data_IF_918237152010
#
_entry.id   IF_918237152010
#
_cell.length_a   1.000
_cell.length_b   1.000
_cell.length_c   1.000
_cell.angle_alpha   90.00
_cell.angle_beta   90.00
_cell.angle_gamma   90.00
#
_symmetry.space_group_name_H-M   'P 1'
#
loop_
_entity.id
_entity.type
_entity.pdbx_description
1 polymer ?
#
# COMPACT_ATOMS: atom_id res chain seq x y z
N UNK A 1 -16.63 -22.67 -16.00
CA UNK A 1 -16.02 -22.68 -14.20
C UNK A 1 -17.35 -22.22 -13.62
N UNK A 2 -17.91 -22.92 -12.38
CA UNK A 2 -19.05 -23.05 -12.00
C UNK A 2 -18.77 -21.71 -10.49
N UNK A 3 -19.36 -20.50 -11.20
CA UNK A 3 -19.16 -19.37 -10.39
C UNK A 3 -20.66 -19.88 -8.99
N UNK A 4 -20.40 -20.55 -8.28
CA UNK A 4 -21.37 -20.05 -6.79
C UNK A 4 -21.13 -21.18 -6.05
N UNK A 5 -20.44 -20.94 -5.50
CA UNK A 5 -20.69 -21.78 -3.88
C UNK A 5 -19.88 -21.24 -2.73
N UNK A 6 -21.12 -19.71 -2.63
CA UNK A 6 -20.65 -19.08 -1.26
C UNK A 6 -21.79 -20.22 -0.74
N UNK A 7 -21.49 -21.06 0.12
CA UNK A 7 -22.03 -22.05 1.10
C UNK A 7 -22.69 -20.83 2.62
N UNK A 8 -23.20 -20.18 2.71
CA UNK A 8 -24.21 -19.15 3.56
C UNK A 8 -24.06 -20.30 4.70
N UNK A 9 -23.52 -20.85 5.76
CA UNK A 9 -23.53 -21.25 6.98
C UNK A 9 -24.85 -21.20 7.33
N UNK A 10 -26.25 -21.86 8.15
CA UNK A 10 -26.81 -22.02 8.32
C UNK A 10 -26.95 -20.52 9.46
N UNK A 11 -27.74 -20.04 9.59
CA UNK A 11 -28.15 -18.91 10.76
C UNK A 11 -28.82 -19.83 12.09
N UNK A 12 -28.81 -20.51 12.76
CA UNK A 12 -29.16 -21.36 13.91
C UNK A 12 -28.27 -21.37 14.74
N UNK A 13 -28.82 -20.89 15.93
CA UNK A 13 -28.08 -20.97 17.36
C UNK A 13 -27.45 -22.33 17.24
N UNK A 14 -25.93 -21.36 17.69
CA UNK A 14 -24.99 -22.82 18.21
C UNK A 14 -23.78 -21.47 19.10
N UNK A 15 -24.50 -21.56 20.19
CA UNK A 15 -23.65 -20.57 20.92
C UNK A 15 -22.33 -21.75 21.33
N UNK A 16 -22.46 -23.01 20.98
CA UNK A 16 -20.85 -23.90 21.09
C UNK A 16 -20.56 -24.20 19.74
N UNK A 17 -20.81 -23.79 18.53
CA UNK A 17 -19.80 -23.74 16.97
C UNK A 17 -18.59 -22.49 17.60
N UNK A 18 -18.15 -21.83 18.18
CA UNK A 18 -17.42 -20.90 18.04
C UNK A 18 -16.27 -21.02 19.33
N UNK A 19 -16.10 -22.04 19.88
CA UNK A 19 -15.63 -21.92 20.95
C UNK A 19 -13.99 -23.10 21.05
N UNK A 20 -14.19 -23.41 19.70
CA UNK A 20 -13.67 -25.03 19.71
C UNK A 20 -13.30 -24.95 18.03
N UNK A 21 -12.49 -23.12 17.34
CA UNK A 21 -12.47 -22.92 16.51
C UNK A 21 -10.57 -22.84 16.75
N UNK A 22 -9.73 -23.80 16.55
CA UNK A 22 -8.02 -23.46 16.49
C UNK A 22 -7.57 -23.12 15.68
N UNK A 23 -6.72 -21.62 16.27
CA UNK A 23 -5.95 -21.17 15.91
C UNK A 23 -4.64 -21.98 14.88
N UNK A 24 -4.12 -21.71 13.77
CA UNK A 24 -2.98 -22.87 13.03
C UNK A 24 -1.95 -21.15 12.79
N UNK A 25 -2.20 -20.14 11.79
CA UNK A 25 -1.40 -19.06 11.74
C UNK A 25 -2.05 -17.95 11.86
N UNK A 26 -1.44 -16.74 11.51
CA UNK A 26 -1.69 -15.57 11.64
C UNK A 26 -0.53 -14.58 10.66
N UNK A 27 -0.82 -13.82 9.68
CA UNK A 27 0.27 -12.95 9.34
C UNK A 27 -0.66 -11.58 9.23
N UNK A 28 0.33 -10.50 9.55
CA UNK A 28 -0.08 -9.31 8.61
C UNK A 28 1.20 -7.99 8.00
N UNK A 29 0.52 -7.70 7.10
CA UNK A 29 1.59 -6.27 6.42
C UNK A 29 2.26 -5.39 7.48
N UNK A 30 3.62 -5.02 6.96
CA UNK A 30 4.15 -3.86 8.03
C UNK A 30 4.00 -2.47 7.00
N UNK A 31 2.59 -2.39 7.02
CA UNK A 31 2.35 -1.01 6.41
C UNK A 31 1.63 0.06 7.29
N UNK A 32 1.45 -0.56 8.42
CA UNK A 32 0.51 0.31 9.10
C UNK A 32 1.13 2.42 9.29
N UNK A 33 2.19 2.46 8.70
CA UNK A 33 2.91 4.12 8.17
C UNK A 33 1.74 4.55 7.14
N UNK A 34 1.80 3.20 6.19
CA UNK A 34 1.34 3.49 4.84
C UNK A 34 -0.42 3.96 4.83
N UNK A 35 -1.03 3.96 6.00
CA UNK A 35 -2.18 4.10 6.35
C UNK A 35 -3.41 2.84 6.00
N UNK A 36 -2.68 1.64 5.64
CA UNK A 36 -3.56 0.29 5.47
C UNK A 36 -2.49 -0.60 6.09
N UNK A 37 -3.30 -1.59 6.47
CA UNK A 37 -3.27 -2.96 7.25
C UNK A 37 -3.46 -4.49 6.31
N UNK A 38 -3.04 -5.08 5.90
CA UNK A 38 -3.49 -6.67 5.05
C UNK A 38 -3.46 -7.43 6.14
N UNK A 39 -4.41 -8.31 6.52
CA UNK A 39 -4.31 -9.45 7.43
C UNK A 39 -5.17 -10.54 7.23
N UNK A 40 -3.88 -11.62 7.53
CA UNK A 40 -4.60 -13.43 6.80
C UNK A 40 -4.81 -13.87 8.00
N UNK A 41 -5.54 -14.35 8.38
CA UNK A 41 -5.43 -15.31 9.36
C UNK A 41 -6.27 -16.48 9.26
N UNK A 42 -5.81 -17.90 9.45
CA UNK A 42 -5.96 -19.54 9.22
C UNK A 42 -6.14 -19.88 10.55
N UNK A 43 -7.51 -20.66 10.73
CA UNK A 43 -8.24 -21.36 11.54
C UNK A 43 -8.86 -22.63 10.96
N UNK A 44 -8.33 -23.82 12.01
CA UNK A 44 -9.18 -25.55 11.83
C UNK A 44 -10.68 -25.16 12.35
N UNK A 45 -11.34 -25.72 11.69
CA UNK A 45 -12.81 -25.90 12.57
C UNK A 45 -12.75 -27.19 13.25
N UNK A 46 -13.74 -27.17 14.46
CA UNK A 46 -14.03 -28.38 14.82
C UNK A 46 -14.73 -29.49 13.59
N UNK A 47 -13.97 -30.23 14.10
CA UNK A 47 -14.73 -31.91 13.08
C UNK A 47 -16.17 -31.86 13.91
N UNK A 48 -16.97 -32.26 12.76
CA UNK A 48 -16.62 -32.62 11.57
C UNK A 48 -17.27 -31.54 10.65
N UNK A 49 -16.55 -30.92 10.45
CA UNK A 49 -16.33 -30.01 9.22
C UNK A 49 -16.46 -30.62 7.70
N UNK A 50 -17.36 -30.22 6.44
CA UNK A 50 -16.62 -30.63 5.52
C UNK A 50 -15.36 -30.23 4.84
N UNK A 51 -14.98 -28.99 5.07
CA UNK A 51 -13.96 -27.85 4.94
C UNK A 51 -13.28 -27.70 6.23
N UNK A 52 -12.47 -28.16 6.67
CA UNK A 52 -11.79 -28.65 8.19
C UNK A 52 -10.89 -27.12 8.23
N UNK A 53 -10.53 -26.13 7.34
CA UNK A 53 -9.81 -24.67 7.05
C UNK A 53 -10.38 -23.33 6.62
N UNK A 54 -10.34 -22.52 7.67
CA UNK A 54 -11.23 -21.13 7.63
C UNK A 54 -10.02 -20.12 7.62
N UNK A 55 -9.82 -19.76 6.15
CA UNK A 55 -9.02 -18.74 6.41
C UNK A 55 -10.04 -17.06 6.00
N UNK A 56 -9.45 -15.66 6.44
CA UNK A 56 -10.36 -15.04 7.01
C UNK A 56 -9.08 -14.05 6.19
N UNK A 57 -9.59 -12.95 5.57
CA UNK A 57 -8.60 -11.81 5.36
C UNK A 57 -9.03 -10.65 5.50
N UNK A 58 -8.57 -9.62 5.86
CA UNK A 58 -9.01 -8.24 6.29
C UNK A 58 -8.26 -6.81 5.50
N UNK A 59 -9.10 -6.34 4.97
CA UNK A 59 -8.29 -5.00 4.65
C UNK A 59 -8.80 -3.92 5.29
N UNK A 60 -7.58 -3.38 6.05
CA UNK A 60 -8.15 -2.28 6.90
C UNK A 60 -7.43 -0.60 6.72
N UNK A 61 -8.31 0.41 6.39
CA UNK A 61 -7.90 1.44 6.05
C UNK A 61 -8.08 2.25 7.74
N UNK A 62 -6.67 2.62 7.71
CA UNK A 62 -6.68 3.56 9.05
C UNK A 62 -7.17 4.77 9.07
N UNK A 63 -6.94 5.75 8.07
CA UNK A 63 -7.10 6.81 7.86
C UNK A 63 -9.18 6.89 8.35
N UNK A 64 -9.76 6.49 6.83
CA UNK A 64 -11.44 6.95 6.54
C UNK A 64 -11.80 5.70 6.94
N UNK A 65 -11.90 4.57 5.94
CA UNK A 65 -12.72 3.59 6.03
C UNK A 65 -13.09 2.31 6.96
N UNK A 66 -12.16 2.17 7.60
CA UNK A 66 -12.13 0.96 8.72
C UNK A 66 -11.99 0.14 8.37
N UNK A 67 -12.44 -1.34 8.16
CA UNK A 67 -12.32 -2.79 8.03
C UNK A 67 -12.94 -2.44 6.47
N UNK A 68 -12.41 -1.84 5.48
CA UNK A 68 -12.87 -1.76 4.22
C UNK A 68 -13.68 -3.25 3.16
N UNK A 69 -12.39 -4.24 3.59
CA UNK A 69 -12.75 -5.85 2.89
C UNK A 69 -12.66 -6.73 3.95
N UNK A 70 -13.33 -7.26 3.63
CA UNK A 70 -13.08 -8.27 4.72
C UNK A 70 -13.85 -9.94 3.74
N UNK A 71 -13.14 -10.92 3.80
CA UNK A 71 -13.28 -12.14 2.70
C UNK A 71 -13.01 -13.50 3.85
N UNK A 72 -13.90 -14.53 3.42
CA UNK A 72 -13.30 -15.89 3.92
C UNK A 72 -13.08 -17.17 2.61
N UNK A 73 -12.74 -17.80 3.15
CA UNK A 73 -12.17 -18.64 2.19
C UNK A 73 -12.60 -19.99 3.29
N UNK A 74 -13.13 -21.27 2.74
CA UNK A 74 -13.51 -22.64 3.54
C UNK A 74 -12.57 -23.77 2.80
N UNK A 75 -11.11 -24.14 2.61
CA UNK A 75 -10.58 -25.36 2.41
C UNK A 75 -8.56 -24.64 2.87
N UNK A 76 -8.08 -26.09 1.54
CA UNK A 76 -6.70 -25.81 1.93
C UNK A 76 -6.23 -25.81 0.89
N UNK A 77 -6.70 -25.44 -0.27
CA UNK A 77 -5.64 -25.42 -1.41
C UNK A 77 -4.85 -23.58 -1.59
N UNK A 78 -3.90 -24.20 -1.43
CA UNK A 78 -2.74 -22.96 -1.34
C UNK A 78 -2.65 -22.14 -2.23
N UNK A 79 -3.18 -22.71 -3.41
CA UNK A 79 -2.94 -21.58 -5.00
C UNK A 79 -4.51 -19.93 -4.42
N UNK A 80 -5.41 -21.15 -4.03
CA UNK A 80 -6.48 -19.74 -3.73
C UNK A 80 -6.14 -18.93 -2.88
N UNK A 81 -5.56 -19.44 -1.66
CA UNK A 81 -5.27 -18.87 -0.41
C UNK A 81 -3.81 -17.55 -1.04
N UNK A 82 -2.82 -18.04 -1.74
CA UNK A 82 -2.04 -17.63 -2.28
C UNK A 82 -3.00 -16.27 -3.33
N UNK A 83 -3.53 -16.77 -4.14
CA UNK A 83 -3.91 -15.64 -5.06
C UNK A 83 -4.90 -14.73 -4.42
N UNK A 84 -5.67 -15.67 -3.19
CA UNK A 84 -6.45 -14.31 -2.20
C UNK A 84 -5.59 -13.08 -1.50
N UNK A 85 -4.16 -13.64 -1.19
CA UNK A 85 -3.40 -12.61 -1.11
C UNK A 85 -3.03 -12.42 -1.16
N UNK A 86 -2.35 -12.07 -2.84
CA UNK A 86 -2.10 -11.38 -3.79
C UNK A 86 -3.21 -10.38 -4.64
N UNK A 87 -4.49 -10.76 -4.41
CA UNK A 87 -5.32 -9.95 -4.93
C UNK A 87 -5.86 -8.93 -3.97
N UNK A 88 -5.39 -8.79 -2.81
CA UNK A 88 -5.90 -7.95 -1.16
C UNK A 88 -4.99 -6.92 -0.92
N UNK A 89 -3.46 -7.62 -0.81
CA UNK A 89 -2.42 -7.40 -0.27
C UNK A 89 -1.11 -7.07 -1.03
N UNK A 90 -0.97 -7.46 -2.40
CA UNK A 90 0.23 -7.55 -3.34
C UNK A 90 0.47 -6.24 -3.68
N UNK A 91 -0.36 -5.15 -3.93
CA UNK A 91 -0.34 -4.11 -4.47
C UNK A 91 0.38 -3.36 -3.62
N UNK A 92 0.43 -3.54 -2.25
CA UNK A 92 1.07 -2.61 -1.20
C UNK A 92 2.69 -2.94 -1.07
N UNK A 93 2.96 -3.76 -1.88
CA UNK A 93 4.38 -4.36 -1.57
C UNK A 93 4.83 -4.54 -0.10
N UNK A 94 4.11 -5.09 0.51
CA UNK A 94 4.62 -5.17 2.06
C UNK A 94 5.50 -6.69 2.32
N UNK A 95 5.71 -6.36 3.33
CA UNK A 95 5.71 -7.66 4.21
C UNK A 95 5.15 -7.91 5.13
N UNK A 96 5.04 -9.51 4.61
CA UNK A 96 3.99 -10.23 6.01
C UNK A 96 4.90 -10.94 7.14
N UNK A 97 3.93 -10.08 8.54
CA UNK A 97 4.96 -10.42 9.79
C UNK A 97 3.75 -11.36 9.89
N UNK A 98 3.92 -12.64 11.19
CA UNK A 98 3.40 -13.35 11.59
C UNK A 98 3.05 -13.31 13.19
N UNK A 99 2.10 -13.50 13.46
CA UNK A 99 1.03 -12.77 14.37
C UNK A 99 0.53 -14.40 15.16
N UNK A 100 0.71 -13.69 16.39
CA UNK A 100 0.03 -15.12 17.44
C UNK A 100 -1.49 -15.30 17.85
N UNK A 101 -2.21 -15.96 18.17
CA UNK A 101 -3.39 -15.68 18.33
C UNK A 101 -3.80 -14.84 19.28
N UNK A 102 -3.81 -14.29 20.10
CA UNK A 102 -3.80 -13.11 20.87
C UNK A 102 -3.69 -11.53 20.20
N UNK A 103 -2.26 -12.19 19.20
CA UNK A 103 -2.13 -10.51 18.82
C UNK A 103 -3.40 -10.50 17.35
N UNK A 104 -3.52 -11.56 16.84
CA UNK A 104 -4.60 -11.76 15.86
C UNK A 104 -5.98 -11.06 16.15
N UNK A 105 -6.90 -11.60 17.39
CA UNK A 105 -7.62 -11.54 17.44
C UNK A 105 -8.55 -10.08 18.27
N UNK A 106 -6.50 -9.79 19.23
CA UNK A 106 -6.96 -8.25 19.43
C UNK A 106 -6.76 -6.90 17.95
N UNK A 107 -6.14 -7.53 17.06
CA UNK A 107 -5.90 -6.57 15.82
C UNK A 107 -8.07 -6.24 14.89
N UNK A 108 -8.11 -7.87 15.39
CA UNK A 108 -9.41 -8.36 14.62
C UNK A 108 -10.69 -7.37 15.28
N UNK A 109 -9.98 -7.31 16.66
CA UNK A 109 -11.30 -6.49 17.56
C UNK A 109 -11.20 -5.13 17.42
N UNK A 110 -9.37 -4.64 17.02
CA UNK A 110 -9.41 -3.47 17.07
C UNK A 110 -10.05 -2.62 15.83
N UNK A 111 -10.16 -3.94 14.32
CA UNK A 111 -10.57 -3.15 13.32
C UNK A 111 -11.55 -3.23 13.66
N UNK A 112 -12.31 -4.29 13.88
CA UNK A 112 -14.26 -3.33 13.84
C UNK A 112 -14.55 -2.67 15.15
N UNK A 113 -14.23 -2.61 15.71
CA UNK A 113 -14.23 -1.63 16.93
C UNK A 113 -13.92 0.16 16.54
N UNK A 114 -12.76 0.32 15.73
CA UNK A 114 -12.43 1.34 15.04
C UNK A 114 -13.23 2.02 14.19
N UNK A 115 -13.58 0.67 13.36
CA UNK A 115 -15.26 0.77 11.78
C UNK A 115 -16.46 1.14 12.52
N UNK A 116 -16.37 0.62 13.93
CA UNK A 116 -17.41 1.58 14.40
C UNK A 116 -17.60 3.03 15.02
N UNK A 117 -16.73 2.94 15.48
CA UNK A 117 -16.07 4.37 16.28
C UNK A 117 -16.13 5.55 15.29
N UNK A 118 -15.70 5.12 14.04
CA UNK A 118 -15.60 5.88 12.81
C UNK A 118 -16.88 6.01 12.03
N UNK A 119 -18.34 5.39 12.78
CA UNK A 119 -19.54 5.40 11.83
C UNK A 119 -19.86 4.50 11.10
N UNK A 120 -18.64 3.72 10.00
CA UNK A 120 -18.45 3.47 8.81
C UNK A 120 -19.28 1.68 8.99
N UNK A 121 -19.58 1.69 7.95
CA UNK A 121 -20.15 0.18 8.25
C UNK A 121 -19.59 -0.75 7.93
N UNK A 122 -19.85 -2.39 8.51
CA UNK A 122 -18.97 -3.46 8.32
C UNK A 122 -19.26 -4.23 6.71
N UNK A 123 -18.20 -4.60 6.60
CA UNK A 123 -18.76 -5.22 5.20
C UNK A 123 -19.68 -6.37 5.24
N UNK A 124 -20.59 -7.34 4.34
CA UNK A 124 -21.87 -7.62 4.83
C UNK A 124 -21.36 -9.09 5.36
N UNK A 125 -20.06 -9.51 4.62
CA UNK A 125 -19.69 -10.98 4.95
C UNK A 125 -19.18 -11.12 6.58
N UNK A 126 -18.67 -9.91 7.16
CA UNK A 126 -18.29 -9.70 8.61
C UNK A 126 -19.30 -10.44 9.67
N UNK A 127 -20.38 -10.99 9.29
CA UNK A 127 -21.22 -11.96 10.39
C UNK A 127 -20.52 -12.94 10.70
N UNK A 128 -19.46 -13.10 10.45
CA UNK A 128 -18.28 -14.49 10.84
C UNK A 128 -17.29 -14.54 11.91
N UNK A 129 -17.40 -12.82 11.90
CA UNK A 129 -16.50 -12.20 12.97
C UNK A 129 -16.94 -12.16 14.53
N UNK A 130 -17.67 -13.22 14.59
CA UNK A 130 -18.33 -13.39 16.00
C UNK A 130 -17.72 -14.13 16.96
N UNK A 131 -17.14 -15.42 16.45
CA UNK A 131 -16.30 -15.77 17.61
C UNK A 131 -15.10 -15.55 17.61
N UNK A 132 -14.15 -14.21 17.11
CA UNK A 132 -13.48 -13.78 17.54
C UNK A 132 -13.44 -12.81 18.34
N UNK A 133 -14.76 -12.11 17.88
CA UNK A 133 -15.01 -10.48 19.45
C UNK A 133 -16.02 -11.23 20.73
N UNK A 134 -16.26 -12.27 20.09
CA UNK A 134 -17.29 -12.66 21.66
C UNK A 134 -15.43 -12.76 22.68
N UNK A 135 -15.10 -13.26 22.48
CA UNK A 135 -14.16 -13.35 23.57
C UNK A 135 -12.89 -12.12 23.61
N UNK A 136 -13.22 -11.07 24.06
CA UNK A 136 -11.93 -10.24 24.08
C UNK A 136 -10.83 -10.52 25.10
N UNK A 137 -9.76 -10.34 23.63
CA UNK A 137 -8.59 -9.92 24.05
C UNK A 137 -7.70 -8.74 23.99
N UNK A 138 -7.21 -8.85 25.41
CA UNK A 138 -6.41 -7.52 25.86
C UNK A 138 -4.60 -8.07 26.01
N UNK A 139 -3.96 -6.33 25.56
CA UNK A 139 -2.76 -6.98 25.52
C UNK A 139 -2.04 -6.04 26.35
N UNK A 140 -1.31 -6.41 27.15
CA UNK A 140 -0.50 -5.23 27.94
C UNK A 140 0.14 -4.47 27.19
N UNK A 141 0.83 -3.03 28.29
CA UNK A 141 1.32 -1.79 27.12
C UNK A 141 2.75 -2.20 26.37
N UNK A 142 3.28 -3.37 27.14
CA UNK A 142 4.37 -4.03 26.21
C UNK A 142 4.25 -5.20 25.39
N UNK A 143 3.10 -6.01 25.02
CA UNK A 143 2.60 -6.47 24.28
C UNK A 143 2.09 -5.85 22.96
N UNK A 144 1.84 -4.18 23.11
CA UNK A 144 1.53 -3.43 22.36
C UNK A 144 2.45 -2.95 21.39
N UNK A 145 3.30 -1.65 22.43
CA UNK A 145 4.48 -2.17 21.88
C UNK A 145 5.42 -2.81 20.67
N UNK A 146 5.02 -3.80 20.99
CA UNK A 146 5.74 -5.51 20.49
C UNK A 146 5.18 -5.44 18.89
N UNK A 147 3.95 -5.45 19.27
CA UNK A 147 2.89 -5.56 18.13
C UNK A 147 2.86 -4.42 17.05
N UNK A 148 3.31 -3.28 17.54
CA UNK A 148 3.36 -2.22 17.04
C UNK A 148 4.40 -1.91 16.34
N UNK A 149 5.66 -2.33 16.96
CA UNK A 149 7.13 -2.24 16.27
C UNK A 149 7.23 -3.59 14.99
N UNK A 150 6.58 -4.45 15.04
CA UNK A 150 6.38 -5.46 14.17
C UNK A 150 5.30 -4.95 12.83
N UNK A 151 4.56 -4.23 12.85
CA UNK A 151 3.23 -3.67 11.73
C UNK A 151 3.26 -2.07 11.13
N UNK A 152 5.30 -1.92 11.78
CA UNK A 152 5.27 -0.54 11.31
C UNK A 152 6.53 -0.97 10.16
N UNK A 153 6.40 -0.33 9.26
CA UNK A 153 7.77 -0.23 8.23
C UNK A 153 8.79 0.32 8.81
N UNK A 154 9.84 -0.38 8.23
CA UNK A 154 11.57 0.29 8.78
C UNK A 154 11.65 1.50 8.29
N UNK A 155 11.81 2.35 9.16
CA UNK A 155 12.33 3.41 8.40
C UNK A 155 13.87 3.44 8.10
N UNK A 156 14.71 4.37 7.05
CA UNK A 156 15.62 4.04 6.72
C UNK A 156 16.67 4.79 6.31
N UNK A 157 15.51 6.14 6.38
CA UNK A 157 15.66 7.96 5.82
C UNK A 157 14.73 8.82 6.41
N UNK A 158 15.45 10.17 6.76
CA UNK A 158 15.20 11.14 6.53
C UNK A 158 13.83 11.70 6.05
N UNK A 159 13.97 11.12 4.86
CA UNK A 159 13.01 11.42 3.45
C UNK A 159 12.03 10.49 4.09
N UNK A 160 11.82 9.29 3.78
CA UNK A 160 11.08 8.14 4.48
C UNK A 160 10.38 8.46 5.70
N UNK A 161 10.97 8.87 6.86
CA UNK A 161 10.33 9.69 8.06
C UNK A 161 9.28 10.45 7.55
N UNK A 162 9.79 11.92 7.11
CA UNK A 162 9.40 13.11 6.70
C UNK A 162 7.77 12.52 6.20
N UNK A 163 7.65 11.63 4.96
CA UNK A 163 7.11 11.31 4.22
C UNK A 163 5.91 10.78 5.29
N UNK A 164 6.11 9.76 5.78
CA UNK A 164 5.34 9.34 6.78
C UNK A 164 4.59 9.94 7.41
N UNK A 165 5.26 10.45 8.39
CA UNK A 165 5.02 11.90 9.16
C UNK A 165 3.68 12.58 8.86
N UNK A 166 3.90 13.37 7.30
CA UNK A 166 2.89 14.19 6.30
C UNK A 166 1.98 12.97 5.97
N UNK A 167 2.38 11.67 5.78
CA UNK A 167 1.21 11.40 5.37
C UNK A 167 0.30 10.73 6.57
N UNK A 168 0.44 10.54 7.76
CA UNK A 168 -0.37 10.37 8.62
C UNK A 168 -0.58 11.80 8.93
N UNK A 169 0.00 12.58 9.03
CA UNK A 169 -0.75 14.18 9.76
C UNK A 169 -1.98 14.26 8.54
N UNK A 170 -1.82 14.35 7.21
CA UNK A 170 -2.88 14.87 6.55
C UNK A 170 -4.18 13.76 6.45
N UNK A 171 -4.29 12.15 6.62
CA UNK A 171 -4.77 11.67 6.67
C UNK A 171 -5.35 11.44 8.39
N UNK A 172 -5.26 12.52 9.42
CA UNK A 172 -5.66 12.42 10.42
C UNK A 172 -5.46 11.23 11.50
N UNK A 173 -4.06 10.29 10.84
CA UNK A 173 -3.94 9.37 11.87
C UNK A 173 -2.68 9.95 13.21
N UNK A 174 -3.29 10.61 13.79
CA UNK A 174 -2.35 11.31 14.60
C UNK A 174 -1.47 10.25 15.57
N UNK A 175 -2.24 9.08 15.88
CA UNK A 175 -1.91 7.97 16.05
C UNK A 175 -0.51 7.56 15.12
N UNK A 176 -0.52 6.79 14.54
CA UNK A 176 0.30 6.77 13.26
C UNK A 176 1.85 8.18 13.30
N UNK A 177 1.33 9.13 13.48
CA UNK A 177 2.64 10.35 13.02
C UNK A 177 3.12 10.26 14.60
N UNK A 178 2.56 9.93 15.57
CA UNK A 178 3.08 10.15 16.91
C UNK A 178 4.10 8.63 16.87
N UNK A 179 3.92 7.85 16.88
CA UNK A 179 5.65 6.78 16.41
C UNK A 179 6.15 7.10 16.11
N UNK A 180 6.30 8.65 15.10
CA UNK A 180 7.94 8.86 14.11
C UNK A 180 7.93 10.22 15.16
N UNK A 181 7.89 10.69 16.75
CA UNK A 181 7.85 11.91 16.78
C UNK A 181 8.69 11.06 18.16
N UNK A 182 9.87 12.32 18.65
CA UNK A 182 10.55 12.56 19.82
C UNK A 182 9.40 12.64 20.65
N UNK A 183 9.78 12.15 22.09
CA UNK A 183 8.71 12.27 23.30
C UNK A 183 8.89 13.92 23.41
N UNK A 184 9.44 14.59 23.51
CA UNK A 184 9.51 16.19 23.73
C UNK A 184 8.44 16.95 23.25
N UNK A 185 8.99 16.52 21.73
CA UNK A 185 7.67 16.90 20.67
C UNK A 185 6.02 16.33 21.21
N UNK A 186 5.94 15.57 21.55
CA UNK A 186 4.87 14.90 22.02
C UNK A 186 4.39 15.51 23.33
N UNK A 187 5.01 15.94 24.34
CA UNK A 187 4.74 16.71 25.09
C UNK A 187 4.52 17.84 24.87
N UNK A 188 5.05 18.84 24.16
CA UNK A 188 4.42 20.07 23.35
C UNK A 188 3.14 20.24 22.66
N UNK A 189 2.71 19.16 22.85
CA UNK A 189 1.31 19.01 21.96
C UNK A 189 1.20 18.21 20.25
N UNK A 190 2.55 18.12 20.03
CA UNK A 190 2.93 16.95 19.21
C UNK A 190 2.02 17.04 17.80
N UNK A 191 1.59 16.30 17.19
CA UNK A 191 1.12 16.33 16.07
C UNK A 191 -0.16 17.03 15.72
N UNK A 192 -0.77 17.32 16.72
CA UNK A 192 -2.23 18.01 17.28
C UNK A 192 -1.89 19.57 16.63
N UNK A 193 -0.67 20.29 16.83
CA UNK A 193 -0.18 21.19 16.51
C UNK A 193 -0.67 22.03 15.03
N UNK A 194 -0.40 20.69 14.05
CA UNK A 194 -0.08 20.70 12.88
C UNK A 194 -1.60 21.04 11.93
N UNK A 195 -2.67 20.43 12.25
CA UNK A 195 -3.65 20.28 11.54
C UNK A 195 -5.32 20.80 11.71
N UNK A 196 -5.61 20.62 10.68
CA UNK A 196 -7.28 20.87 11.08
C UNK A 196 -8.07 20.12 10.36
N UNK A 197 -7.83 19.55 9.71
CA UNK A 197 -8.68 18.65 8.45
C UNK A 197 -8.11 17.52 7.58
N UNK A 198 -8.73 16.52 7.82
CA UNK A 198 -8.20 14.92 7.11
C UNK A 198 -8.39 15.37 4.96
N UNK A 199 -7.29 15.08 4.59
CA UNK A 199 -6.84 15.22 3.47
C UNK A 199 -6.12 14.51 2.71
N UNK A 200 -6.20 14.03 1.70
CA UNK A 200 -5.66 13.05 0.51
C UNK A 200 -4.24 13.96 0.37
N UNK A 201 -3.39 13.15 0.42
CA UNK A 201 -1.56 13.33 0.58
C UNK A 201 -1.12 12.75 -1.49
N UNK A 202 -1.12 13.95 -2.09
CA UNK A 202 -1.35 13.51 -3.10
C UNK A 202 0.68 13.69 -4.03
N UNK A 203 1.30 15.00 -3.36
CA UNK A 203 2.83 15.08 -3.80
C UNK A 203 3.66 15.55 -2.85
N UNK A 204 4.72 15.19 -2.74
CA UNK A 204 5.94 15.86 -1.63
C UNK A 204 6.74 16.26 -1.99
N UNK A 205 7.32 17.62 -1.99
CA UNK A 205 8.76 17.78 -2.40
C UNK A 205 9.72 18.26 -1.05
N UNK A 206 10.86 17.49 -0.94
CA UNK A 206 11.60 17.96 0.42
C UNK A 206 12.63 18.83 0.13
N UNK A 207 12.82 20.16 0.92
CA UNK A 207 14.69 20.49 0.57
C UNK A 207 14.99 20.82 1.90
N UNK A 208 16.26 19.83 1.74
CA UNK A 208 17.52 20.09 2.92
C UNK A 208 18.03 21.58 3.16
N UNK A 209 17.94 21.98 4.13
CA UNK A 209 18.60 23.16 4.60
C UNK A 209 19.03 23.19 5.82
N UNK A 210 19.98 24.15 6.11
CA UNK A 210 20.78 24.81 7.48
C UNK A 210 19.81 25.57 7.71
N UNK A 211 19.31 25.81 9.24
CA UNK A 211 18.70 26.79 9.99
C UNK A 211 19.83 28.07 10.70
N UNK A 212 19.61 28.89 10.68
CA UNK A 212 20.37 30.15 11.71
C UNK A 212 21.34 29.97 12.84
N UNK A 213 20.95 28.77 13.19
CA UNK A 213 21.55 28.22 14.32
C UNK A 213 22.61 27.15 13.65
N UNK A 214 22.67 26.52 12.44
CA UNK A 214 23.65 25.37 11.58
C UNK A 214 22.87 23.96 11.66
N UNK A 215 21.74 24.12 12.57
CA UNK A 215 20.95 22.92 12.27
C UNK A 215 20.41 22.47 10.97
N UNK A 216 20.13 21.27 11.05
CA UNK A 216 19.76 20.89 9.33
C UNK A 216 18.18 20.41 10.06
N UNK A 217 17.51 21.10 8.69
CA UNK A 217 15.84 21.67 8.94
C UNK A 217 15.83 21.14 7.55
N UNK A 218 14.24 20.91 7.04
CA UNK A 218 13.87 20.63 5.78
C UNK A 218 12.56 21.38 5.49
N UNK A 219 12.77 21.76 4.95
CA UNK A 219 11.13 22.46 4.22
C UNK A 219 10.57 21.35 2.98
N UNK A 220 9.21 21.74 3.07
CA UNK A 220 8.34 20.25 2.64
C UNK A 220 7.52 21.37 1.94
N UNK A 221 7.16 21.00 0.82
CA UNK A 221 5.86 21.40 -0.39
C UNK A 221 5.02 20.31 -0.68
N UNK A 222 3.99 20.65 0.10
CA UNK A 222 2.86 18.95 -0.23
C UNK A 222 1.79 19.23 -0.89
N UNK A 223 1.19 18.49 -1.94
CA UNK A 223 0.25 19.16 -2.23
C UNK A 223 -1.04 17.89 -2.11
N UNK A 224 -1.97 18.81 -1.01
CA UNK A 224 -3.18 18.10 -0.68
C UNK A 224 -4.33 18.08 -1.27
N UNK A 225 -5.27 17.24 -1.35
CA UNK A 225 -6.96 17.25 -1.34
C UNK A 225 -7.55 16.93 -0.32
N UNK A 226 -8.25 18.59 -0.27
CA UNK A 226 -9.56 18.61 1.16
C UNK A 226 -10.81 18.72 0.40
N UNK A 227 -11.86 17.34 0.52
CA UNK A 227 -12.93 17.53 -0.15
C UNK A 227 -12.98 17.58 -1.90
N UNK A 228 -13.26 19.21 -2.44
CA UNK A 228 -13.49 19.38 -3.88
C UNK A 228 -11.81 20.46 -4.22
N UNK A 229 -10.80 20.68 -2.80
CA UNK A 229 -9.71 21.88 -3.32
C UNK A 229 -8.78 20.94 -2.97
N UNK A 230 -7.74 21.86 -4.00
CA UNK A 230 -6.97 21.24 -3.48
C UNK A 230 -6.16 23.02 -2.91
N UNK A 231 -4.75 21.92 -2.26
CA UNK A 231 -3.75 23.07 -1.08
C UNK A 231 -2.41 22.53 -1.35
N UNK A 232 -1.76 23.76 -1.93
CA UNK A 232 -0.56 23.41 -1.05
C UNK A 232 0.13 24.10 0.04
N UNK A 233 0.81 23.22 0.37
CA UNK A 233 0.91 23.33 2.33
C UNK A 233 2.33 23.12 2.32
N UNK A 234 3.20 24.42 2.92
CA UNK A 234 4.65 24.43 2.81
C UNK A 234 4.76 24.23 5.06
N UNK A 235 5.89 23.17 4.82
CA UNK A 235 5.85 22.61 6.56
C UNK A 235 7.73 22.98 6.69
N UNK A 236 7.98 22.75 8.16
CA UNK A 236 9.12 22.89 8.18
C UNK A 236 9.42 22.14 9.79
N UNK A 237 10.40 20.75 8.97
CA UNK A 237 10.71 19.96 10.08
C UNK A 237 12.17 19.69 10.75
N UNK A 238 12.20 19.40 12.24
CA UNK A 238 13.28 19.11 12.22
C UNK A 238 13.60 17.69 12.74
N UNK A 239 14.82 16.66 12.49
CA UNK A 239 15.16 15.82 12.76
C UNK A 239 16.09 15.29 14.01
N UNK A 240 16.06 14.69 14.53
CA UNK A 240 17.22 14.42 15.44
C UNK A 240 17.23 13.44 16.12
N UNK A 241 18.20 12.24 15.39
CA UNK A 241 18.00 10.52 15.87
C UNK A 241 16.98 9.82 15.84
N UNK A 242 16.39 9.98 14.34
CA UNK A 242 15.70 9.32 13.73
C UNK A 242 14.11 9.84 14.11
N UNK A 243 13.76 10.79 14.59
CA UNK A 243 12.62 11.35 14.99
C UNK A 243 12.26 12.59 14.81
N UNK A 244 10.90 12.95 14.85
CA UNK A 244 10.76 14.18 14.77
C UNK A 244 10.39 15.00 16.03
N UNK A 245 11.43 16.02 15.99
CA UNK A 245 11.71 17.04 17.16
C UNK A 245 10.97 17.99 16.98
N UNK A 246 10.86 19.00 15.70
CA UNK A 246 9.20 19.81 15.48
C UNK A 246 8.92 19.47 14.07
N UNK A 247 7.85 20.20 14.02
CA UNK A 247 6.80 20.44 13.05
C UNK A 247 6.07 21.11 13.11
N UNK A 248 6.16 22.30 11.90
CA UNK A 248 5.66 23.42 12.10
C UNK A 248 4.55 23.73 10.25
N UNK A 249 3.41 23.98 10.11
CA UNK A 249 2.96 24.63 9.03
C UNK A 249 3.19 25.58 8.97
N UNK A 250 4.71 26.47 7.97
CA UNK A 250 4.62 27.85 7.79
C UNK A 250 3.36 28.64 7.25
N UNK A 251 2.87 27.97 5.82
CA UNK A 251 1.61 28.49 4.94
C UNK A 251 0.71 27.20 4.73
N UNK A 252 -0.47 27.84 3.94
CA UNK A 252 -0.89 26.73 3.07
C UNK A 252 -1.58 27.68 2.16
N UNK A 253 -1.31 27.32 0.62
CA UNK A 253 -2.53 28.31 -0.46
C UNK A 253 -3.37 27.04 -0.87
N UNK A 254 -4.82 27.88 -0.87
CA UNK A 254 -5.11 27.09 -1.97
C UNK A 254 -5.14 27.50 -3.55
N UNK A 255 -5.02 26.27 -4.51
CA UNK A 255 -4.97 26.44 -5.99
C UNK A 255 -5.85 25.79 -6.95
N UNK A 256 -5.81 25.86 -7.71
CA UNK A 256 -6.82 25.88 -8.75
C UNK A 256 -6.60 24.07 -9.27
N UNK A 257 -7.52 23.83 -9.33
CA UNK A 257 -7.59 22.36 -10.18
C UNK A 257 -6.35 22.05 -11.34
N UNK A 258 -6.50 23.44 -11.85
CA UNK A 258 -5.70 23.31 -13.16
C UNK A 258 -3.33 23.17 -12.56
N UNK A 259 -3.42 24.37 -11.67
CA UNK A 259 -2.48 24.47 -11.33
C UNK A 259 -1.98 23.00 -10.04
N UNK A 260 -2.92 22.18 -9.46
CA UNK A 260 -2.76 20.65 -9.34
C UNK A 260 -2.40 19.80 -9.90
N UNK A 261 -3.21 19.84 -11.47
CA UNK A 261 -3.11 19.16 -12.56
C UNK A 261 -1.18 19.11 -12.85
N UNK A 262 -1.02 20.67 -13.42
CA UNK A 262 0.24 20.60 -13.51
C UNK A 262 1.19 20.47 -12.73
N UNK A 263 1.00 20.02 -11.97
CA UNK A 263 1.86 19.43 -10.69
C UNK A 263 2.55 18.32 -10.71
N UNK A 264 1.22 17.56 -11.14
CA UNK A 264 0.70 15.91 -10.94
C UNK A 264 1.32 15.61 -12.20
N UNK A 265 0.74 16.49 -13.24
CA UNK A 265 0.62 15.88 -14.63
C UNK A 265 2.40 15.58 -15.33
N UNK A 266 2.73 14.19 -15.93
CA UNK A 266 3.98 14.07 -16.15
C UNK A 266 4.02 13.28 -17.48
N UNK A 267 4.62 13.27 -18.97
CA UNK A 267 4.38 12.48 -20.28
C UNK A 267 4.86 11.35 -19.49
N UNK A 268 3.96 9.93 -19.74
CA UNK A 268 4.09 8.70 -19.84
C UNK A 268 4.11 8.24 -20.94
N UNK A 269 5.35 7.73 -21.18
CA UNK A 269 5.91 6.88 -22.55
C UNK A 269 5.63 5.53 -22.93
N UNK A 270 4.73 4.91 -23.19
CA UNK A 270 4.85 3.40 -22.95
C UNK A 270 4.98 2.67 -24.49
N UNK A 271 5.10 1.43 -24.10
CA UNK A 271 5.87 0.36 -25.02
C UNK A 271 5.28 -0.76 -24.46
N UNK A 272 4.35 -1.73 -25.57
CA UNK A 272 3.77 -2.99 -25.40
C UNK A 272 4.50 -3.87 -26.36
N UNK A 273 4.50 -4.65 -25.46
CA UNK A 273 5.19 -5.87 -26.17
C UNK A 273 4.31 -7.37 -25.66
N UNK A 274 3.91 -7.97 -26.82
CA UNK A 274 3.48 -9.20 -26.92
C UNK A 274 4.22 -10.62 -26.09
N UNK A 275 4.49 -11.27 -25.24
CA UNK A 275 5.38 -12.79 -25.17
C UNK A 275 4.49 -13.54 -25.52
N UNK A 276 5.75 -14.54 -26.60
CA UNK A 276 6.22 -15.08 -27.30
C UNK A 276 6.38 -16.52 -26.75
N UNK A 277 6.29 -16.55 -25.29
CA UNK A 277 6.59 -18.02 -24.08
C UNK A 277 5.29 -17.69 -23.32
N UNK A 278 5.05 -19.20 -22.70
CA UNK A 278 4.72 -19.11 -21.31
C UNK A 278 5.12 -18.07 -20.14
N UNK A 279 4.27 -17.31 -19.88
CA UNK A 279 4.60 -15.92 -19.00
C UNK A 279 5.09 -16.28 -17.49
N UNK A 280 4.61 -17.82 -16.98
CA UNK A 280 5.40 -18.16 -15.95
C UNK A 280 7.00 -18.81 -16.34
N UNK A 281 7.21 -18.96 -17.08
CA UNK A 281 8.68 -19.36 -17.84
C UNK A 281 9.45 -17.93 -18.49
N UNK A 282 8.68 -16.76 -18.23
CA UNK A 282 9.20 -15.50 -18.53
C UNK A 282 10.02 -14.49 -17.19
N UNK A 283 11.38 -15.10 -16.84
CA UNK A 283 12.03 -14.08 -15.73
C UNK A 283 12.50 -12.99 -16.22
N UNK A 284 12.27 -12.11 -15.59
CA UNK A 284 12.16 -10.04 -15.91
C UNK A 284 14.05 -10.20 -14.62
N UNK A 285 14.84 -11.13 -14.64
CA UNK A 285 15.93 -11.07 -13.91
C UNK A 285 16.94 -9.52 -13.85
N UNK A 286 16.55 -8.89 -15.82
CA UNK A 286 17.26 -7.77 -15.60
C UNK A 286 17.05 -6.54 -15.27
N UNK A 287 15.34 -6.73 -14.44
CA UNK A 287 15.17 -5.48 -13.77
C UNK A 287 15.45 -5.77 -12.21
N UNK A 288 16.05 -7.12 -11.58
CA UNK A 288 16.19 -7.30 -9.96
C UNK A 288 17.64 -6.87 -9.59
N UNK A 289 18.39 -6.45 -10.78
CA UNK A 289 19.34 -6.50 -10.79
C UNK A 289 20.44 -4.88 -9.99
N UNK A 290 19.30 -3.69 -10.41
CA UNK A 290 19.76 -2.23 -10.00
C UNK A 290 19.14 -2.29 -8.00
N UNK A 291 20.02 -1.41 -7.46
CA UNK A 291 19.91 -0.84 -5.87
C UNK A 291 18.99 -0.87 -6.36
N UNK A 292 17.45 -0.35 -5.90
CA UNK A 292 16.63 0.40 -5.81
C UNK A 292 15.34 0.06 -6.80
N UNK A 293 15.38 -1.31 -7.13
CA UNK A 293 13.80 -1.57 -7.58
C UNK A 293 12.45 -2.34 -6.26
N UNK A 294 11.66 -1.67 -6.71
CA UNK A 294 9.99 -2.50 -5.84
C UNK A 294 9.54 -3.40 -7.30
N UNK A 295 9.17 -4.42 -6.10
CA UNK A 295 8.03 -5.39 -7.17
C UNK A 295 7.00 -5.65 -6.33
N UNK A 296 5.93 -5.18 -7.13
CA UNK A 296 4.32 -5.05 -6.46
C UNK A 296 3.93 -6.29 -7.19
N UNK A 297 3.06 -6.93 -6.41
CA UNK A 297 1.82 -8.19 -7.16
C UNK A 297 0.54 -7.41 -7.14
N UNK A 298 0.01 -7.48 -8.61
CA UNK A 298 -1.41 -7.09 -8.93
C UNK A 298 -2.31 -7.91 -8.70
N UNK A 299 -3.52 -8.03 -9.65
CA UNK A 299 -4.42 -9.18 -9.41
C UNK A 299 -3.96 -9.59 -10.91
N UNK A 300 -3.56 -9.12 -11.63
CA UNK A 300 -3.67 -9.46 -13.25
C UNK A 300 -2.14 -9.29 -14.23
N UNK A 301 -0.93 -9.28 -12.85
CA UNK A 301 0.25 -9.37 -13.30
C UNK A 301 1.18 -8.67 -12.27
N UNK A 302 2.58 -8.64 -12.21
CA UNK A 302 3.51 -7.77 -11.36
C UNK A 302 4.23 -6.53 -12.13
N UNK A 303 4.28 -5.72 -11.25
CA UNK A 303 4.90 -4.78 -11.84
C UNK A 303 6.10 -4.63 -10.56
N UNK A 304 7.28 -4.49 -11.71
CA UNK A 304 8.48 -3.82 -11.39
C UNK A 304 8.39 -2.13 -11.37
N UNK A 305 9.33 -1.48 -10.41
CA UNK A 305 9.62 -0.49 -10.48
C UNK A 305 11.27 -0.07 -10.34
N UNK A 306 11.54 0.70 -10.86
CA UNK A 306 13.30 1.61 -11.37
C UNK A 306 13.12 2.70 -10.78
N UNK A 307 13.85 2.79 -9.29
CA UNK A 307 14.30 4.63 -8.90
C UNK A 307 15.13 5.15 -9.61
N UNK A 308 15.02 6.48 -10.15
CA UNK A 308 16.13 7.02 -10.48
C UNK A 308 17.51 7.06 -9.28
N UNK A 309 18.75 7.07 -10.01
CA UNK A 309 19.79 6.75 -9.51
C UNK A 309 19.89 8.05 -8.60
N UNK A 310 20.17 9.41 -8.69
CA UNK A 310 20.67 10.27 -8.63
C UNK A 310 19.63 10.93 -7.20
N UNK A 311 18.56 10.14 -6.56
CA UNK A 311 17.69 10.99 -5.66
C UNK A 311 18.12 9.18 -4.51
N UNK A 312 19.05 10.21 -3.61
CA UNK A 312 19.19 8.93 -2.44
C UNK A 312 18.64 8.70 -1.28
N UNK A 313 17.54 9.50 -1.35
CA UNK A 313 16.33 9.85 -0.49
C UNK A 313 15.05 8.86 -0.53
N UNK A 314 15.23 8.77 -1.43
CA UNK A 314 13.64 7.78 -2.21
C UNK A 314 13.95 6.73 -1.45
N UNK A 315 13.06 5.68 -0.54
CA UNK A 315 12.80 4.55 -0.34
C UNK A 315 11.48 4.03 -1.03
N UNK A 316 11.68 2.60 -1.34
CA UNK A 316 11.33 1.64 -1.72
C UNK A 316 9.66 1.74 -2.25
N UNK A 317 8.61 2.00 -0.78
CA UNK A 317 8.00 2.47 -0.57
C UNK A 317 7.18 3.71 -0.38
N UNK A 318 7.89 4.67 -0.57
CA UNK A 318 7.77 6.36 -0.22
C UNK A 318 8.52 7.01 -1.43
N UNK A 319 7.51 7.38 -2.28
CA UNK A 319 7.68 7.88 -3.77
C UNK A 319 6.63 8.76 -4.31
N UNK A 320 6.74 9.58 -5.05
CA UNK A 320 6.16 10.29 -5.95
C UNK A 320 6.62 10.17 -7.32
N UNK A 321 5.32 8.95 -7.87
CA UNK A 321 5.41 8.30 -9.13
C UNK A 321 6.46 8.96 -10.14
N UNK A 322 6.11 10.02 -10.33
CA UNK A 322 6.77 10.56 -11.98
C UNK A 322 8.01 11.16 -11.29
N UNK A 323 7.99 11.79 -10.72
CA UNK A 323 9.19 12.25 -9.99
C UNK A 323 10.52 11.43 -9.64
N UNK A 324 10.03 10.40 -8.90
CA UNK A 324 11.31 9.30 -8.16
C UNK A 324 11.54 8.16 -8.69
N UNK A 325 10.73 7.68 -9.56
CA UNK A 325 10.82 6.71 -10.72
C UNK A 325 11.15 6.85 -11.90
N UNK A 326 12.22 5.45 -12.65
CA UNK A 326 13.14 5.80 -13.52
C UNK A 326 12.09 5.60 -14.63
N UNK A 327 11.54 4.23 -14.59
CA UNK A 327 10.84 3.30 -15.27
C UNK A 327 10.52 2.29 -14.75
N UNK A 328 9.03 1.63 -15.43
CA UNK A 328 8.21 0.89 -14.60
C UNK A 328 8.17 -0.41 -15.79
N UNK A 329 8.26 -1.39 -15.57
CA UNK A 329 7.27 -2.54 -15.89
C UNK A 329 6.50 -3.58 -15.46
N UNK A 330 5.62 -3.48 -16.11
CA UNK A 330 4.35 -4.76 -15.90
C UNK A 330 4.19 -5.99 -17.05
N UNK A 331 4.55 -6.93 -16.48
CA UNK A 331 4.16 -8.72 -16.81
C UNK A 331 2.79 -8.52 -16.60
N UNK A 332 2.36 -8.70 -17.33
CA UNK A 332 0.53 -9.64 -17.15
C UNK A 332 0.33 -10.75 -17.02
N UNK A 333 -0.58 -11.33 -16.52
CA UNK A 333 -0.60 -12.78 -16.17
C UNK A 333 -0.97 -13.67 -17.88
N UNK A 334 -1.44 -12.36 -18.27
CA UNK A 334 -1.78 -12.88 -20.16
C UNK A 334 -1.37 -12.73 -21.21
N UNK A 335 0.13 -12.44 -20.77
CA UNK A 335 1.34 -12.37 -21.67
C UNK A 335 1.64 -10.94 -22.41
N UNK A 336 1.45 -10.02 -21.45
CA UNK A 336 2.11 -8.53 -22.02
C UNK A 336 2.81 -8.57 -21.29
N UNK A 337 4.17 -7.53 -22.00
CA UNK A 337 5.09 -7.25 -21.08
C UNK A 337 4.88 -5.85 -21.29
N UNK A 338 4.45 -4.67 -20.44
CA UNK A 338 4.44 -3.20 -20.59
C UNK A 338 5.80 -2.35 -20.30
N UNK A 339 6.28 -1.57 -21.14
CA UNK A 339 7.17 -0.29 -20.18
C UNK A 339 6.51 0.76 -19.85
N UNK A 340 6.98 1.28 -19.11
CA UNK A 340 7.09 3.07 -19.02
C UNK A 340 7.84 3.73 -18.70
N UNK A 341 7.56 4.84 -18.97
CA UNK A 341 9.39 5.88 -18.40
C UNK A 341 8.28 7.36 -18.77
N UNK A 342 9.11 8.01 -17.63
CA UNK A 342 8.42 9.40 -17.68
C UNK A 342 9.72 10.29 -18.51
N UNK A 343 10.28 9.80 -19.57
CA UNK A 343 11.07 10.96 -20.65
C UNK A 343 11.42 9.80 -21.89
N UNK A 344 11.83 10.30 -22.86
CA UNK A 344 12.12 9.50 -24.17
C UNK A 344 13.33 8.68 -23.79
N UNK A 345 14.37 9.33 -22.94
CA UNK A 345 15.58 8.82 -23.17
C UNK A 345 15.42 7.30 -22.02
N UNK A 346 14.74 7.69 -21.27
CA UNK A 346 14.75 6.03 -20.64
C UNK A 346 13.80 5.25 -21.39
N UNK A 347 12.76 5.44 -21.85
CA UNK A 347 12.03 4.15 -22.40
C UNK A 347 12.80 4.06 -23.60
N UNK A 348 13.50 4.53 -24.24
CA UNK A 348 14.79 3.83 -24.96
C UNK A 348 15.39 3.34 -24.29
N UNK A 349 16.34 3.86 -23.30
CA UNK A 349 17.14 2.94 -22.37
C UNK A 349 16.81 1.15 -21.99
N UNK A 350 15.30 1.44 -21.79
CA UNK A 350 14.72 0.07 -21.35
C UNK A 350 14.44 -0.93 -22.85
N UNK A 351 14.26 -0.15 -23.72
CA UNK A 351 14.06 -0.87 -24.98
C UNK A 351 15.25 -1.62 -25.63
N UNK A 352 16.20 -0.34 -25.31
CA UNK A 352 17.71 -1.32 -25.84
C UNK A 352 18.01 -2.44 -24.64
N UNK A 353 17.72 -2.44 -23.35
CA UNK A 353 18.24 -3.10 -22.45
C UNK A 353 17.37 -4.57 -23.06
N UNK A 354 15.76 -4.38 -22.81
CA UNK A 354 15.28 -6.16 -23.57
C UNK A 354 15.86 -6.38 -24.71
N UNK A 355 15.85 -5.14 -25.93
CA UNK A 355 16.88 -5.77 -26.86
C UNK A 355 18.32 -6.71 -26.97
N UNK A 356 18.92 -5.92 -25.99
CA UNK A 356 20.64 -6.60 -25.72
C UNK A 356 20.25 -7.66 -25.03
N UNK A 357 19.05 -8.11 -24.41
CA UNK A 357 19.09 -9.57 -23.12
C UNK A 357 18.73 -10.80 -23.97
N UNK A 358 18.56 -11.95 -23.36
CA UNK A 358 18.06 -13.24 -23.43
C UNK A 358 16.75 -13.10 -24.16
N UNK A 359 16.10 -12.13 -23.14
CA UNK A 359 14.40 -11.98 -23.83
C UNK A 359 14.20 -11.39 -24.85
N UNK A 360 15.36 -10.57 -25.90
CA UNK A 360 14.82 -10.08 -27.44
C UNK A 360 13.80 -11.22 -27.96
N UNK A 361 13.74 -12.16 -28.09
CA UNK A 361 13.47 -13.20 -28.90
C UNK A 361 12.23 -13.92 -28.35
N UNK A 362 11.91 -13.26 -27.22
CA UNK A 362 10.39 -14.12 -26.66
C UNK A 362 9.53 -12.79 -25.95
N UNK A 363 9.62 -11.76 -27.18
CA UNK A 363 8.74 -10.87 -26.74
C UNK A 363 8.92 -9.83 -28.37
N UNK A 364 7.42 -9.54 -28.65
CA UNK A 364 6.83 -8.97 -30.05
C UNK A 364 6.43 -7.83 -29.65
N UNK A 365 7.08 -6.48 -30.05
CA UNK A 365 6.55 -5.36 -29.82
C UNK A 365 5.19 -5.24 -30.69
N UNK A 366 4.09 -4.59 -30.36
CA UNK A 366 2.93 -4.37 -30.50
C UNK A 366 2.11 -3.21 -30.94
N UNK A 367 2.59 -2.36 -29.53
CA UNK A 367 1.97 -0.39 -29.75
C UNK A 367 2.88 0.05 -29.15
N UNK A 368 2.88 1.23 -29.27
CA UNK A 368 3.55 2.76 -28.48
C UNK A 368 2.47 3.53 -28.45
N UNK A 369 2.61 4.40 -27.39
CA UNK A 369 1.67 5.03 -26.85
C UNK A 369 2.81 6.67 -26.02
N UNK A 370 1.63 7.62 -25.56
CA UNK A 370 2.49 8.90 -25.37
C UNK A 370 1.36 9.48 -24.39
N UNK A 371 1.39 9.44 -23.32
CA UNK A 371 -0.35 10.22 -22.47
C UNK A 371 0.77 11.47 -21.32
N UNK A 372 -0.23 12.25 -21.60
CA UNK A 372 -0.12 13.36 -20.58
C UNK A 372 0.34 13.18 -18.96
N UNK A 373 -0.43 12.23 -18.64
CA UNK A 373 -0.64 11.71 -17.16
C UNK A 373 -0.34 10.27 -17.14
N UNK A 374 0.20 9.58 -15.98
CA UNK A 374 0.62 8.46 -16.15
C UNK A 374 -0.56 7.47 -15.67
N UNK A 375 -0.47 6.71 -17.05
CA UNK A 375 -1.58 5.22 -17.28
C UNK A 375 -1.51 3.62 -16.47
N UNK A 376 0.11 3.82 -16.81
CA UNK A 376 0.25 2.30 -16.51
C UNK A 376 -0.27 1.77 -15.39
N UNK A 377 0.23 2.72 -14.12
CA UNK A 377 -0.16 2.15 -12.48
C UNK A 377 -1.51 1.91 -12.45
N UNK A 378 -2.55 2.90 -12.99
CA UNK A 378 -3.86 2.57 -13.16
C UNK A 378 -4.36 1.43 -13.76
N UNK A 379 -4.07 0.86 -14.84
CA UNK A 379 -4.11 0.24 -15.61
C UNK A 379 -3.68 -1.51 -14.61
N UNK A 380 -2.44 -1.49 -13.90
CA UNK A 380 -2.12 -2.57 -12.53
C UNK A 380 -3.01 -2.63 -11.95
N UNK A 381 -3.58 -1.26 -11.60
CA UNK A 381 -4.87 -1.56 -10.20
C UNK A 381 -6.27 -2.14 -10.48
N UNK A 382 -6.30 -1.85 -12.07
CA UNK A 382 -7.57 -2.16 -12.89
C UNK A 382 -8.04 -3.85 -12.75
N UNK A 383 -9.35 -4.34 -13.28
CA UNK A 383 -8.94 -5.39 -13.35
C UNK A 383 -9.23 -5.96 -14.93
N UNK A 384 -8.72 -5.07 -15.19
CA UNK A 384 -8.18 -5.59 -16.98
C UNK A 384 -6.87 -6.26 -17.26
N UNK A 385 -7.46 -7.26 -18.06
CA UNK A 385 -6.22 -8.13 -18.48
C UNK A 385 -5.65 -7.80 -19.48
N UNK A 386 -6.10 -6.98 -20.33
CA UNK A 386 -5.46 -6.40 -21.17
C UNK A 386 -5.67 -4.70 -21.56
N UNK A 387 -4.10 -4.21 -21.92
CA UNK A 387 -3.93 -3.03 -22.12
C UNK A 387 -4.91 -2.01 -22.83
N UNK A 388 -5.19 -2.38 -23.84
CA UNK A 388 -5.54 -1.78 -25.17
C UNK A 388 -7.19 -1.82 -24.67
N UNK A 389 -7.82 -2.75 -24.29
CA UNK A 389 -9.15 -2.86 -23.65
C UNK A 389 -9.47 -1.78 -22.36
N UNK A 390 -8.57 -1.34 -21.61
CA UNK A 390 -8.38 -1.03 -20.58
C UNK A 390 -8.35 0.51 -20.96
N UNK A 391 -7.74 0.82 -21.93
CA UNK A 391 -6.88 2.67 -22.68
C UNK A 391 -8.45 2.76 -23.38
N UNK A 392 -9.47 2.13 -23.60
CA UNK A 392 -11.03 2.52 -24.13
C UNK A 392 -11.95 2.63 -23.52
N UNK A 393 -11.46 2.13 -22.10
CA UNK A 393 -12.17 3.24 -20.83
C UNK A 393 -11.88 4.76 -20.87
N UNK A 394 -10.66 4.98 -21.12
CA UNK A 394 -9.86 6.31 -20.60
C UNK A 394 -10.57 7.37 -21.72
N UNK A 395 -11.66 7.01 -22.71
CA UNK A 395 -11.93 7.85 -23.32
C UNK A 395 -13.26 8.56 -23.61
#
# INVERSE_FOLDING_TARGET
MDRNKLRVLPGGKSEHLFADYRFISGEITDTRLMGVLGMHLHWELPYPAAEPHLHQYYYYDIEELGLETYRTYAGDDPLAVELACKNLFGGLGARMKPLNERESRYLATEFISETKRKKQALPEEAVDLEFITRMPVFLSGEEQEELVAKILTEIRSDYQLIHYFLMRIFGMDLKGAAYLCAPTFLSAGGPQTFLTEHSTFLRNTIEEYLDENGRLSYLCESLVETGNKHWLVISELEICEGRITTARRKSAFEISLYEASMMLSRWEYVTVYEILKDPDDFDIEFTTYSLGTMRTEHTNGEMFMEFKKDNNHVDQRVFNLSDDINCLYYLTDFGQLILAAYSLEAIGLMEDRLHGSALSSAVFPTARYQFQEPVLYEFAQSDYEDFEEFLKTLK
#
